data_IF_851801982619
#
_entry.id   IF_851801982619
#
_cell.length_a   1.000
_cell.length_b   1.000
_cell.length_c   1.000
_cell.angle_alpha   90.00
_cell.angle_beta   90.00
_cell.angle_gamma   90.00
#
_symmetry.space_group_name_H-M   'P 1'
#
loop_
_entity.id
_entity.type
_entity.pdbx_description
1 polymer ?
#
# COMPACT_ATOMS: atom_id res chain seq x y z
N UNK A 1 -15.85 35.38 -15.51
CA UNK A 1 -16.90 34.63 -15.03
C UNK A 1 -17.42 33.47 -15.78
N UNK A 2 -16.64 32.16 -15.26
CA UNK A 2 -17.31 31.03 -15.48
C UNK A 2 -16.40 29.99 -15.14
N UNK A 3 -16.24 29.89 -13.42
CA UNK A 3 -15.57 28.63 -13.27
C UNK A 3 -15.75 27.12 -13.57
N UNK A 4 -15.33 26.33 -14.00
CA UNK A 4 -16.04 25.02 -14.13
C UNK A 4 -14.85 24.42 -12.75
N UNK A 5 -15.56 24.32 -11.43
CA UNK A 5 -14.57 23.71 -10.63
C UNK A 5 -16.27 23.10 -9.57
N UNK A 6 -16.80 22.34 -10.28
CA UNK A 6 -17.90 21.57 -9.79
C UNK A 6 -18.21 20.41 -10.39
N UNK A 7 -17.64 18.88 -9.69
CA UNK A 7 -18.39 17.57 -9.71
C UNK A 7 -17.53 16.80 -9.17
N UNK A 8 -17.71 16.10 -8.81
CA UNK A 8 -18.43 15.48 -7.52
C UNK A 8 -17.56 14.52 -6.07
N UNK A 9 -18.03 15.22 -5.22
CA UNK A 9 -17.86 14.89 -3.83
C UNK A 9 -19.02 14.11 -3.29
N UNK A 10 -19.01 13.11 -3.80
CA UNK A 10 -20.36 11.54 -3.60
C UNK A 10 -19.41 11.60 -2.18
N UNK A 11 -19.83 11.76 -1.11
CA UNK A 11 -19.62 10.85 0.47
C UNK A 11 -19.74 9.52 0.39
N UNK A 12 -18.46 9.26 0.78
CA UNK A 12 -18.29 7.80 0.94
C UNK A 12 -19.62 7.41 2.00
N UNK A 13 -20.58 6.29 1.24
CA UNK A 13 -21.41 5.72 2.14
C UNK A 13 -20.75 4.44 2.84
N UNK A 14 -20.98 4.44 4.20
CA UNK A 14 -20.67 2.64 4.37
C UNK A 14 -20.63 1.50 4.23
N UNK A 15 -21.10 1.26 2.87
CA UNK A 15 -21.39 0.26 2.26
C UNK A 15 -20.37 0.40 1.20
N UNK A 16 -20.23 1.13 0.33
CA UNK A 16 -19.42 2.03 -0.53
C UNK A 16 -17.52 1.43 0.35
N UNK A 17 -17.69 1.92 1.11
CA UNK A 17 -15.94 2.42 1.75
C UNK A 17 -16.01 1.02 2.41
N UNK A 18 -16.56 0.17 2.58
CA UNK A 18 -16.59 -1.47 3.36
C UNK A 18 -16.06 -2.09 1.95
N UNK A 19 -16.73 -1.93 1.08
CA UNK A 19 -16.35 -3.04 -0.18
C UNK A 19 -15.35 -2.54 -0.51
N UNK A 20 -14.69 -1.34 -0.88
CA UNK A 20 -13.19 -0.78 -1.24
C UNK A 20 -12.04 -1.20 0.10
N UNK A 21 -12.41 -1.04 0.89
CA UNK A 21 -11.44 -1.46 2.07
C UNK A 21 -11.11 -3.23 1.91
N UNK A 22 -11.91 -3.82 2.22
CA UNK A 22 -12.40 -5.49 1.44
C UNK A 22 -11.65 -5.99 0.65
N UNK A 23 -11.88 -4.97 -1.13
CA UNK A 23 -11.08 -5.02 -2.50
C UNK A 23 -9.82 -5.22 -1.74
N UNK A 24 -9.10 -4.12 -1.06
CA UNK A 24 -7.79 -3.48 -0.75
C UNK A 24 -7.26 -4.33 -0.05
N UNK A 25 -8.12 -4.90 1.09
CA UNK A 25 -7.72 -6.00 2.26
C UNK A 25 -6.87 -7.61 0.80
N UNK A 26 -7.78 -7.95 -0.02
CA UNK A 26 -8.13 -8.98 -1.05
C UNK A 26 -6.11 -8.87 -1.71
N UNK A 27 -5.80 -7.94 -2.09
CA UNK A 27 -4.33 -7.43 -2.96
C UNK A 27 -3.68 -7.99 -2.45
N UNK A 28 -3.55 -7.97 -1.14
CA UNK A 28 -1.98 -8.29 -0.08
C UNK A 28 -1.97 -9.73 0.14
N UNK A 29 -1.52 -10.40 -0.26
CA UNK A 29 -1.09 -11.78 0.12
C UNK A 29 -0.73 -11.84 1.29
N UNK A 30 -1.34 -12.60 2.63
CA UNK A 30 -0.94 -12.86 3.78
C UNK A 30 0.24 -13.68 3.96
N UNK A 31 0.79 -13.11 5.18
CA UNK A 31 1.97 -13.71 5.53
C UNK A 31 1.99 -14.82 7.03
N UNK A 32 2.15 -15.62 6.98
CA UNK A 32 2.48 -16.03 8.23
C UNK A 32 4.02 -15.55 8.89
N UNK A 33 3.68 -16.13 10.49
CA UNK A 33 4.73 -15.40 11.26
C UNK A 33 5.83 -16.61 10.70
N UNK A 34 7.53 -16.43 11.40
CA UNK A 34 8.45 -17.06 11.19
C UNK A 34 8.48 -18.52 11.76
N UNK A 35 7.77 -18.65 12.92
CA UNK A 35 7.18 -20.15 13.19
C UNK A 35 6.56 -20.93 12.04
N UNK A 36 6.33 -20.47 10.98
CA UNK A 36 5.17 -20.85 9.89
C UNK A 36 5.60 -20.32 8.75
N UNK A 37 7.12 -20.11 8.72
CA UNK A 37 7.28 -19.56 7.31
C UNK A 37 7.10 -20.06 5.72
N UNK A 38 6.07 -19.54 5.07
CA UNK A 38 5.90 -20.67 3.56
C UNK A 38 5.81 -19.02 2.66
N UNK A 39 6.72 -19.41 1.37
CA UNK A 39 7.10 -18.30 0.75
C UNK A 39 5.99 -18.11 -0.06
N UNK A 40 5.29 -16.77 -0.22
CA UNK A 40 4.22 -16.35 -0.73
C UNK A 40 4.51 -15.85 -1.75
N UNK A 41 3.57 -15.99 -3.05
CA UNK A 41 3.71 -15.68 -4.50
C UNK A 41 3.24 -13.67 -4.31
N UNK A 42 3.97 -12.66 -4.06
CA UNK A 42 3.50 -11.58 -4.42
C UNK A 42 1.97 -11.04 -5.38
N UNK A 43 1.97 -12.02 -6.53
CA UNK A 43 1.06 -11.95 -7.53
C UNK A 43 -0.60 -12.62 -6.72
N UNK A 44 -0.59 -13.45 -5.36
CA UNK A 44 -1.33 -14.21 -5.04
C UNK A 44 -2.59 -13.48 -5.63
N UNK A 45 -2.92 -12.16 -4.13
CA UNK A 45 -3.96 -11.99 -4.07
C UNK A 45 -4.18 -11.00 -5.84
N UNK A 46 -4.02 -10.67 -6.98
CA UNK A 46 -3.80 -10.60 -8.22
C UNK A 46 -4.13 -11.23 -9.15
N UNK A 47 -4.04 -12.74 -8.95
CA UNK A 47 -4.11 -13.81 -9.50
C UNK A 47 -5.13 -13.88 -10.50
N UNK A 48 -6.44 -13.19 -10.37
CA UNK A 48 -7.37 -12.93 -11.47
C UNK A 48 -6.74 -12.42 -12.53
N UNK A 49 -5.17 -11.32 -12.47
CA UNK A 49 -4.89 -10.39 -13.90
C UNK A 49 -4.19 -11.34 -14.84
N UNK A 50 -3.54 -11.01 -15.97
CA UNK A 50 -2.53 -11.64 -16.29
C UNK A 50 -1.11 -11.03 -16.27
N UNK A 51 -0.01 -11.56 -15.68
CA UNK A 51 1.15 -11.54 -15.37
C UNK A 51 1.45 -10.06 -15.68
N UNK A 52 1.44 -9.72 -16.76
CA UNK A 52 1.75 -8.09 -17.09
C UNK A 52 0.75 -6.92 -16.36
N UNK A 53 -0.71 -7.43 -16.71
CA UNK A 53 -1.39 -6.59 -15.84
C UNK A 53 -0.82 -6.44 -14.08
N UNK A 54 -0.95 -7.90 -13.51
CA UNK A 54 -0.08 -7.53 -12.13
C UNK A 54 0.82 -6.44 -11.92
N UNK A 55 1.89 -7.23 -12.41
CA UNK A 55 2.94 -6.81 -12.38
C UNK A 55 3.50 -5.01 -12.93
N UNK A 56 2.39 -4.86 -13.82
CA UNK A 56 1.73 -3.19 -14.27
C UNK A 56 1.87 -2.21 -12.83
N UNK A 57 0.61 -3.06 -12.39
CA UNK A 57 0.14 -2.49 -11.16
C UNK A 57 1.10 -2.67 -10.10
N UNK A 58 1.95 -3.76 -9.62
CA UNK A 58 2.55 -3.90 -8.58
C UNK A 58 3.38 -2.46 -8.72
N UNK A 59 4.39 -2.36 -9.69
CA UNK A 59 5.27 -1.42 -9.99
C UNK A 59 5.06 0.03 -9.66
N UNK A 60 3.33 0.21 -10.67
CA UNK A 60 3.07 1.42 -10.15
C UNK A 60 2.08 1.81 -8.46
N UNK A 61 2.31 0.99 -8.05
CA UNK A 61 2.06 1.28 -6.66
C UNK A 61 3.26 1.04 -5.36
N UNK A 62 4.01 0.14 -5.28
CA UNK A 62 5.19 -0.40 -4.58
C UNK A 62 6.17 -0.28 -4.93
N UNK A 63 6.65 0.83 -6.08
CA UNK A 63 7.65 1.08 -6.97
C UNK A 63 8.84 -0.20 -6.77
N UNK A 64 9.02 -0.43 -7.63
CA UNK A 64 9.91 -1.98 -7.42
C UNK A 64 9.88 -2.59 -9.06
N UNK A 65 10.90 -3.08 -9.38
CA UNK A 65 10.83 -4.23 -10.66
C UNK A 65 10.25 -5.13 -10.38
N UNK A 66 9.41 -5.64 -11.49
CA UNK A 66 8.27 -6.99 -11.04
C UNK A 66 9.26 -8.13 -12.22
N UNK A 67 10.00 -7.83 -12.77
CA UNK A 67 10.81 -8.98 -13.47
C UNK A 67 12.15 -8.32 -13.10
N UNK A 68 13.40 -9.33 -13.47
CA UNK A 68 14.67 -9.32 -13.54
C UNK A 68 15.19 -7.90 -14.32
N UNK A 69 16.61 -7.93 -13.98
CA UNK A 69 16.97 -6.58 -15.36
C UNK A 69 16.81 -7.34 -16.76
N UNK A 70 17.02 -6.15 -17.69
CA UNK A 70 17.33 -6.67 -19.17
C UNK A 70 18.28 -7.44 -19.58
N UNK A 71 19.87 -7.18 -18.63
CA UNK A 71 21.33 -7.69 -18.64
C UNK A 71 20.95 -9.45 -18.33
N UNK A 72 19.84 -10.06 -17.46
CA UNK A 72 19.47 -10.97 -16.80
C UNK A 72 19.01 -12.21 -18.01
N UNK A 73 18.52 -11.40 -18.90
CA UNK A 73 17.76 -12.40 -20.08
C UNK A 73 18.48 -11.83 -21.08
N UNK A 74 19.35 -10.96 -21.68
CA UNK A 74 20.32 -10.71 -22.36
C UNK A 74 21.44 -11.78 -22.10
N UNK A 75 21.98 -11.64 -20.91
CA UNK A 75 23.16 -13.42 -20.76
C UNK A 75 22.40 -14.51 -20.84
N UNK A 76 20.68 -15.12 -20.51
CA UNK A 76 20.24 -16.40 -20.91
C UNK A 76 20.31 -16.25 -22.08
N UNK A 77 19.90 -15.56 -23.18
CA UNK A 77 20.07 -15.68 -24.88
C UNK A 77 21.21 -15.75 -24.75
N UNK A 78 22.67 -15.15 -24.90
CA UNK A 78 23.92 -15.56 -24.65
C UNK A 78 24.63 -16.77 -24.51
N UNK A 79 23.80 -17.86 -23.28
CA UNK A 79 23.69 -18.79 -22.86
C UNK A 79 23.00 -19.88 -23.50
N UNK A 80 22.36 -19.38 -24.76
CA UNK A 80 21.69 -20.82 -25.05
C UNK A 80 20.37 -21.15 -24.25
N UNK A 81 20.12 -20.85 -22.96
CA UNK A 81 19.15 -20.81 -22.09
C UNK A 81 17.77 -20.60 -22.37
N UNK A 82 17.89 -19.19 -23.35
CA UNK A 82 16.54 -18.81 -24.20
C UNK A 82 16.96 -18.53 -25.24
N UNK A 83 16.35 -19.34 -26.27
CA UNK A 83 16.56 -19.42 -27.81
C UNK A 83 15.92 -18.64 -28.81
N UNK A 84 16.44 -17.94 -29.49
CA UNK A 84 15.88 -16.74 -30.50
C UNK A 84 14.38 -16.84 -30.77
N UNK A 85 14.38 -18.34 -31.18
CA UNK A 85 13.08 -19.38 -31.18
C UNK A 85 12.27 -19.67 -30.59
N UNK A 86 12.56 -18.93 -29.16
CA UNK A 86 11.24 -18.91 -28.11
C UNK A 86 11.19 -17.22 -28.24
N UNK A 87 11.84 -16.14 -28.38
CA UNK A 87 11.54 -15.00 -28.64
C UNK A 87 10.71 -14.99 -29.99
N UNK A 88 10.79 -15.34 -30.88
CA UNK A 88 10.33 -15.33 -32.17
C UNK A 88 8.97 -16.06 -31.77
N UNK A 89 8.65 -17.48 -31.29
CA UNK A 89 7.25 -18.12 -30.83
C UNK A 89 6.70 -17.00 -29.82
N UNK A 90 6.94 -15.98 -28.85
CA UNK A 90 6.27 -15.27 -28.45
C UNK A 90 5.83 -14.01 -28.72
N UNK A 91 6.94 -13.40 -29.63
CA UNK A 91 6.28 -12.40 -30.38
C UNK A 91 4.88 -12.54 -31.36
N UNK A 92 5.51 -13.36 -31.92
CA UNK A 92 4.23 -14.41 -33.05
C UNK A 92 2.83 -14.61 -32.44
N UNK A 93 2.78 -14.94 -30.77
CA UNK A 93 1.65 -14.52 -29.90
C UNK A 93 1.23 -13.55 -29.25
N UNK A 94 2.06 -12.56 -29.25
CA UNK A 94 1.61 -11.61 -28.08
C UNK A 94 1.16 -10.73 -28.86
N UNK A 95 1.45 -10.25 -30.11
CA UNK A 95 0.63 -9.43 -31.19
C UNK A 95 0.97 -10.18 -32.87
N UNK A 96 -0.25 -10.65 -33.01
CA UNK A 96 -0.08 -10.80 -34.38
C UNK A 96 -0.16 -10.22 -35.84
N UNK A 97 0.28 -8.51 -35.68
CA UNK A 97 0.44 -7.71 -36.27
C UNK A 97 1.87 -7.56 -35.79
N UNK A 98 2.55 -7.68 -34.87
CA UNK A 98 4.02 -7.05 -34.22
C UNK A 98 4.82 -7.81 -35.78
N UNK A 99 5.13 -7.14 -36.92
CA UNK A 99 6.33 -8.13 -37.58
C UNK A 99 7.20 -7.63 -37.40
N UNK A 100 8.04 -7.36 -36.06
CA UNK A 100 9.79 -6.87 -36.01
C UNK A 100 10.25 -8.36 -36.25
N UNK A 101 11.14 -8.34 -36.50
CA UNK A 101 12.11 -9.13 -36.81
C UNK A 101 12.82 -9.76 -35.65
N UNK A 102 12.93 -10.86 -34.85
CA UNK A 102 13.46 -10.66 -33.99
C UNK A 102 14.87 -10.34 -33.25
N UNK A 103 15.66 -10.11 -34.17
CA UNK A 103 17.06 -9.08 -34.33
C UNK A 103 16.78 -7.44 -34.13
N UNK A 104 15.47 -7.20 -34.74
CA UNK A 104 15.07 -5.75 -34.58
C UNK A 104 14.80 -5.34 -33.07
N UNK A 105 13.78 -6.65 -32.51
CA UNK A 105 13.22 -6.48 -30.94
C UNK A 105 14.56 -6.43 -30.09
N UNK A 106 15.48 -7.12 -30.49
CA UNK A 106 16.97 -7.74 -29.48
C UNK A 106 17.91 -6.26 -29.52
N UNK A 107 17.76 -5.68 -30.56
CA UNK A 107 18.26 -4.27 -30.44
C UNK A 107 17.72 -3.43 -29.83
N UNK A 108 16.73 -3.46 -30.39
CA UNK A 108 16.07 -2.20 -28.94
C UNK A 108 15.94 -2.50 -27.71
N UNK A 109 15.48 -4.06 -27.30
CA UNK A 109 16.10 -4.04 -25.56
C UNK A 109 17.09 -3.79 -25.59
N UNK A 110 18.17 -3.99 -26.39
CA UNK A 110 19.59 -3.49 -25.76
C UNK A 110 20.08 -2.48 -25.73
N UNK A 111 19.36 -1.79 -27.03
CA UNK A 111 19.77 -0.39 -26.73
C UNK A 111 18.51 0.45 -25.65
N UNK A 112 17.91 -0.15 -25.14
CA UNK A 112 17.07 0.69 -23.83
C UNK A 112 17.39 1.34 -22.99
N UNK A 113 17.58 2.05 -22.21
CA UNK A 113 18.17 2.42 -21.07
C UNK A 113 17.71 1.95 -20.02
N UNK A 114 17.83 0.92 -19.46
CA UNK A 114 17.17 0.41 -18.65
C UNK A 114 16.79 1.34 -17.21
N UNK A 115 15.32 1.89 -16.85
CA UNK A 115 15.14 2.82 -15.70
C UNK A 115 14.84 1.80 -14.59
N UNK A 116 16.33 1.28 -13.95
CA UNK A 116 15.84 0.39 -12.95
C UNK A 116 15.34 1.42 -11.55
N UNK A 117 14.95 2.37 -11.96
CA UNK A 117 14.32 3.57 -10.71
C UNK A 117 13.13 3.55 -10.82
N UNK A 118 11.99 2.64 -10.96
CA UNK A 118 10.59 2.77 -10.97
C UNK A 118 9.91 3.25 -9.50
N UNK A 119 10.26 4.89 -9.47
CA UNK A 119 9.32 5.16 -8.24
C UNK A 119 7.38 4.83 -8.56
N UNK A 120 6.71 5.33 -7.19
CA UNK A 120 5.29 4.52 -7.21
C UNK A 120 4.88 5.34 -8.25
N UNK A 121 3.99 5.46 -9.19
CA UNK A 121 3.14 6.92 -10.23
C UNK A 121 2.05 7.13 -9.09
N UNK A 122 1.57 6.10 -7.93
CA UNK A 122 0.12 6.90 -6.87
C UNK A 122 1.54 7.21 -6.15
N UNK A 123 1.54 8.69 -5.40
CA UNK A 123 2.15 9.51 -4.70
C UNK A 123 1.21 8.94 -3.20
N UNK A 124 1.60 8.41 -1.98
CA UNK A 124 0.60 9.23 -1.14
C UNK A 124 0.85 10.41 -0.41
N UNK A 125 0.35 10.38 1.09
CA UNK A 125 0.41 11.92 1.43
C UNK A 125 1.62 12.04 2.35
N UNK A 126 2.21 11.12 2.99
CA UNK A 126 3.69 10.73 2.92
C UNK A 126 4.75 10.91 2.13
N UNK A 127 4.14 10.83 0.52
CA UNK A 127 5.82 10.96 -0.39
C UNK A 127 5.29 12.42 -0.47
N UNK A 128 4.01 12.99 -0.72
CA UNK A 128 4.12 14.32 -0.86
C UNK A 128 4.73 15.49 0.10
N UNK A 129 4.53 15.02 1.28
CA UNK A 129 4.76 15.84 3.09
C UNK A 129 6.61 15.45 2.46
N UNK A 130 7.13 14.50 2.45
CA UNK A 130 8.58 14.20 2.29
C UNK A 130 9.07 15.24 1.34
N UNK A 131 8.84 14.85 -0.12
CA UNK A 131 9.15 16.02 -0.73
C UNK A 131 9.01 17.47 -0.29
N UNK A 132 8.06 17.66 -0.11
CA UNK A 132 7.73 19.14 0.64
C UNK A 132 8.77 19.55 1.45
N UNK A 133 9.00 19.17 2.59
CA UNK A 133 9.20 19.36 3.85
C UNK A 133 10.95 18.89 3.81
N UNK A 134 11.91 17.92 3.27
CA UNK A 134 12.93 17.54 2.50
C UNK A 134 13.23 16.30 4.00
N UNK A 135 12.05 15.95 4.89
CA UNK A 135 12.22 15.25 5.66
C UNK A 135 11.25 13.63 5.67
N UNK A 136 11.97 12.78 5.18
CA UNK A 136 11.68 11.44 5.50
C UNK A 136 10.57 10.88 6.20
N UNK A 137 9.60 11.10 5.47
CA UNK A 137 7.99 10.99 6.59
C UNK A 137 7.82 10.10 5.98
N UNK A 138 8.08 8.60 4.90
CA UNK A 138 7.56 7.58 4.63
C UNK A 138 8.48 6.82 5.40
N UNK A 139 9.66 7.35 6.05
CA UNK A 139 10.48 5.88 6.61
C UNK A 139 9.61 6.07 8.16
N UNK A 140 9.63 7.58 8.55
CA UNK A 140 8.80 7.78 10.17
C UNK A 140 7.75 6.95 10.24
N UNK A 141 7.09 7.03 9.16
CA UNK A 141 5.59 6.35 9.18
C UNK A 141 5.92 4.82 9.36
N UNK A 142 6.93 4.06 8.50
CA UNK A 142 7.24 2.59 8.69
C UNK A 142 7.69 2.89 10.20
N UNK A 143 8.22 3.23 10.65
CA UNK A 143 9.19 2.97 12.36
C UNK A 143 8.32 3.16 13.08
N UNK A 144 7.16 4.16 12.67
CA UNK A 144 6.38 4.65 13.93
C UNK A 144 4.70 3.30 14.00
N UNK A 145 4.54 2.70 12.91
CA UNK A 145 3.65 1.99 12.78
C UNK A 145 4.46 0.41 13.00
N UNK A 146 5.76 0.67 12.65
CA UNK A 146 5.95 -1.24 12.85
C UNK A 146 6.50 -1.04 14.21
N UNK A 147 6.96 0.04 14.92
CA UNK A 147 7.12 -0.24 16.31
C UNK A 147 5.95 -0.30 17.38
N UNK A 148 4.99 0.21 16.98
CA UNK A 148 3.60 -0.30 17.30
C UNK A 148 3.01 -1.56 16.72
N UNK A 149 2.90 -2.34 16.20
CA UNK A 149 2.53 -3.44 15.67
C UNK A 149 3.44 -4.76 15.92
N UNK A 150 4.81 -4.63 16.20
CA UNK A 150 5.59 -5.05 17.28
C UNK A 150 5.16 -5.71 18.64
N UNK A 151 4.60 -4.29 18.91
CA UNK A 151 4.34 -4.59 20.60
C UNK A 151 2.55 -5.21 20.56
N UNK A 152 2.08 -4.53 19.67
CA UNK A 152 0.67 -5.31 19.05
C UNK A 152 0.32 -6.44 19.15
N UNK A 153 0.98 -7.02 17.83
CA UNK A 153 1.46 -8.65 17.44
C UNK A 153 1.97 -9.44 18.28
N UNK A 154 2.80 -8.89 19.57
CA UNK A 154 3.52 -9.90 20.20
C UNK A 154 2.74 -10.64 20.80
N UNK A 155 2.29 -11.94 20.72
CA UNK A 155 1.40 -13.06 21.44
C UNK A 155 1.80 -13.24 22.69
N UNK A 156 2.05 -12.47 23.48
CA UNK A 156 2.37 -12.83 25.50
C UNK A 156 3.85 -12.86 25.64
N UNK A 157 4.70 -12.40 24.64
CA UNK A 157 5.94 -12.24 25.31
C UNK A 157 6.34 -11.12 25.81
N UNK A 158 5.77 -10.06 25.73
CA UNK A 158 5.86 -8.54 26.43
C UNK A 158 4.62 -9.09 27.89
N UNK A 159 5.08 -8.73 28.91
CA UNK A 159 4.35 -8.73 30.13
C UNK A 159 2.77 -7.61 30.30
N UNK A 160 3.23 -6.51 29.26
CA UNK A 160 2.13 -5.23 29.19
C UNK A 160 1.77 -5.51 28.01
N UNK A 161 1.01 -6.44 27.66
CA UNK A 161 0.11 -6.21 26.40
C UNK A 161 -1.17 -5.47 27.32
N UNK A 162 -1.40 -4.46 26.62
CA UNK A 162 -2.95 -3.45 27.05
C UNK A 162 -3.63 -3.19 25.99
N UNK A 163 -3.48 -4.36 25.21
CA UNK A 163 -4.44 -4.41 23.89
C UNK A 163 -5.56 -5.80 24.19
N UNK A 164 -5.56 -6.46 25.18
CA UNK A 164 -6.01 -7.68 25.36
C UNK A 164 -7.61 -7.70 25.46
N UNK A 165 -8.13 -7.49 24.40
CA UNK A 165 -9.90 -7.30 24.38
C UNK A 165 -10.09 -5.91 23.14
N UNK A 166 -9.60 -4.94 23.08
CA UNK A 166 -10.03 -4.52 21.99
C UNK A 166 -9.75 -4.65 20.26
N UNK A 167 -10.64 -3.90 19.60
CA UNK A 167 -9.80 -4.18 18.14
C UNK A 167 -8.71 -3.75 17.65
N UNK A 168 -8.03 -4.06 16.60
CA UNK A 168 -6.42 -3.53 16.29
C UNK A 168 -6.84 -2.04 16.09
N UNK A 169 -7.87 -1.23 15.77
CA UNK A 169 -7.67 -0.20 15.58
C UNK A 169 -8.34 0.47 16.57
N UNK A 170 -8.67 0.15 17.74
CA UNK A 170 -9.27 0.61 18.73
C UNK A 170 -7.41 0.47 19.70
N UNK A 171 -7.25 -0.51 19.85
CA UNK A 171 -5.73 -0.46 20.08
C UNK A 171 -4.49 0.55 19.87
N UNK A 172 -4.43 0.64 18.75
CA UNK A 172 -3.74 1.76 17.83
C UNK A 172 -4.10 2.98 18.17
N UNK A 173 -5.61 3.24 18.47
CA UNK A 173 -6.12 4.86 18.56
C UNK A 173 -5.77 5.25 19.79
N UNK A 174 -5.71 4.05 20.97
CA UNK A 174 -5.77 4.33 22.34
C UNK A 174 -4.01 4.88 22.19
N UNK A 175 -3.55 4.25 22.12
CA UNK A 175 -1.66 4.25 22.27
C UNK A 175 -1.38 5.87 21.32
N UNK A 176 -2.19 5.72 20.10
CA UNK A 176 -1.83 7.11 19.07
C UNK A 176 -2.49 8.45 19.74
N UNK A 177 -3.21 8.48 20.69
CA UNK A 177 -3.88 9.44 22.37
C UNK A 177 -2.88 10.21 22.84
N UNK A 178 -1.81 9.32 23.48
CA UNK A 178 -1.00 9.60 24.45
C UNK A 178 0.57 10.06 23.66
N UNK A 179 0.57 8.83 22.22
CA UNK A 179 1.89 9.05 22.23
C UNK A 179 2.94 10.28 21.58
N UNK A 180 3.92 10.63 22.23
CA UNK A 180 4.76 12.01 22.20
C UNK A 180 5.57 11.75 21.02
N UNK A 181 5.60 10.57 20.60
CA UNK A 181 6.65 10.56 19.22
C UNK A 181 6.52 11.68 17.86
N UNK A 182 5.13 11.57 17.95
CA UNK A 182 4.77 12.55 16.52
C UNK A 182 5.46 14.35 16.79
N UNK A 183 5.27 14.72 18.58
CA UNK A 183 5.50 16.00 18.90
C UNK A 183 6.94 15.83 18.82
N UNK A 184 7.97 15.37 19.29
CA UNK A 184 9.10 15.02 18.98
C UNK A 184 9.71 15.21 17.65
N UNK A 185 8.73 14.62 16.28
CA UNK A 185 9.44 14.83 14.88
C UNK A 185 8.76 15.93 14.84
N UNK A 186 8.49 16.91 15.39
CA UNK A 186 7.76 18.34 14.97
C UNK A 186 6.38 18.07 14.21
N UNK A 187 5.58 17.49 14.44
CA UNK A 187 4.16 17.39 14.09
C UNK A 187 2.84 17.54 15.25
N UNK A 188 3.22 19.04 16.12
CA UNK A 188 2.27 19.55 16.82
C UNK A 188 0.76 19.11 16.51
N UNK A 189 0.61 18.83 17.69
CA UNK A 189 -1.21 18.47 17.85
C UNK A 189 -2.05 17.05 17.50
N UNK A 190 -0.85 16.52 17.17
CA UNK A 190 -1.10 15.07 16.49
C UNK A 190 -1.91 14.15 17.57
N UNK A 191 -1.94 14.13 18.79
CA UNK A 191 -2.35 13.17 19.76
C UNK A 191 -3.78 14.62 19.81
N UNK A 192 -3.87 15.84 19.75
CA UNK A 192 -5.50 16.21 19.93
C UNK A 192 -5.94 15.80 18.78
N UNK A 193 -5.37 15.99 17.40
CA UNK A 193 -6.07 15.32 16.08
C UNK A 193 -6.77 13.85 16.46
N UNK A 194 -5.69 13.28 16.87
CA UNK A 194 -5.77 11.38 17.24
C UNK A 194 -7.09 11.18 18.22
N UNK A 195 -7.30 12.09 19.20
CA UNK A 195 -8.03 12.30 20.26
C UNK A 195 -9.62 12.50 19.35
N UNK A 196 -9.64 13.20 18.33
CA UNK A 196 -10.91 13.33 17.64
C UNK A 196 -11.42 12.24 16.75
N UNK A 197 -10.27 11.24 16.74
CA UNK A 197 -10.85 10.22 15.93
C UNK A 197 -12.03 9.25 16.43
N UNK A 198 -12.79 8.71 15.35
CA UNK A 198 -14.09 7.93 15.87
C UNK A 198 -13.39 6.91 16.84
N UNK A 199 -14.52 6.81 17.60
CA UNK A 199 -14.03 4.92 18.14
C UNK A 199 -14.24 3.75 17.27
N UNK A 200 -15.32 4.09 16.18
CA UNK A 200 -15.50 3.00 15.22
C UNK A 200 -15.15 2.78 13.87
N UNK A 201 -13.88 1.68 13.76
CA UNK A 201 -13.04 1.65 12.32
C UNK A 201 -13.75 2.29 11.05
N UNK A 202 -14.73 1.82 10.90
CA UNK A 202 -16.04 2.46 9.37
C UNK A 202 -15.48 3.95 9.64
N UNK A 203 -16.05 4.47 10.85
CA UNK A 203 -16.60 5.85 11.21
C UNK A 203 -15.23 6.25 10.96
N UNK A 204 -14.07 5.87 11.27
CA UNK A 204 -12.47 6.61 10.99
C UNK A 204 -11.84 6.87 10.15
N UNK A 205 -12.21 5.65 9.27
CA UNK A 205 -11.61 5.25 7.90
C UNK A 205 -12.73 6.65 6.85
N UNK A 206 -13.70 6.90 6.92
CA UNK A 206 -14.61 7.67 6.92
C UNK A 206 -14.17 8.94 6.94
N UNK A 207 -14.08 9.57 7.93
CA UNK A 207 -13.31 10.70 8.37
C UNK A 207 -11.87 11.14 8.09
N UNK A 208 -11.34 9.80 7.96
CA UNK A 208 -10.02 10.12 7.58
C UNK A 208 -9.95 10.84 5.94
N UNK A 209 -10.84 9.49 5.20
CA UNK A 209 -11.03 9.97 3.23
C UNK A 209 -11.59 11.04 3.53
N UNK A 210 -12.33 11.54 4.20
CA UNK A 210 -12.55 13.26 3.55
C UNK A 210 -11.98 13.75 4.41
N UNK A 211 -10.76 14.24 5.28
CA UNK A 211 -9.94 15.08 5.35
C UNK A 211 -8.83 14.76 4.76
N UNK A 212 -8.47 13.59 3.84
CA UNK A 212 -7.81 13.58 2.96
C UNK A 212 -8.42 14.33 1.16
N UNK A 213 -9.39 13.95 1.32
CA UNK A 213 -10.01 14.55 -0.25
C UNK A 213 -10.32 13.61 -0.93
N UNK A 214 -10.39 12.36 -0.63
CA UNK A 214 -9.67 11.73 -1.25
C UNK A 214 -10.94 10.89 -1.95
N UNK A 215 -11.50 10.85 -3.42
CA UNK A 215 -12.74 10.75 -4.06
C UNK A 215 -12.86 9.07 -4.17
N UNK A 216 -13.99 8.34 -4.41
CA UNK A 216 -14.46 7.13 -5.00
C UNK A 216 -13.17 6.38 -5.93
N UNK A 217 -13.53 7.33 -6.58
CA UNK A 217 -12.60 6.87 -7.62
C UNK A 217 -10.95 6.70 -7.18
N UNK A 218 -10.60 5.80 -8.12
CA UNK A 218 -8.52 5.34 -7.46
C UNK A 218 -8.42 5.20 -6.48
N UNK A 219 -9.68 5.09 -5.30
CA UNK A 219 -9.42 4.68 -3.65
C UNK A 219 -8.32 3.66 -3.49
N UNK A 220 -8.74 2.01 -4.38
CA UNK A 220 -8.28 0.84 -4.52
C UNK A 220 -7.19 1.53 -4.77
N UNK A 221 -6.07 1.78 -5.69
CA UNK A 221 -4.53 1.99 -5.76
C UNK A 221 -4.09 2.69 -4.63
N UNK A 222 -4.71 3.56 -3.97
CA UNK A 222 -4.55 4.28 -3.11
C UNK A 222 -4.35 3.31 -2.21
N UNK A 223 -4.89 2.87 -1.17
CA UNK A 223 -5.33 2.00 -0.15
C UNK A 223 -4.03 0.54 -0.78
N UNK A 224 -3.48 -0.06 -1.72
CA UNK A 224 -2.60 -0.61 -1.71
C UNK A 224 -1.52 -0.02 -2.01
N UNK A 225 -1.68 1.48 -2.17
CA UNK A 225 -0.19 2.02 -1.80
C UNK A 225 0.46 2.70 -0.22
N UNK A 226 -0.91 2.62 0.53
CA UNK A 226 -0.38 2.40 1.60
C UNK A 226 -0.09 0.92 2.09
N UNK A 227 -0.73 0.20 1.94
CA UNK A 227 -0.12 -1.40 2.35
C UNK A 227 1.04 -1.78 2.07
N UNK A 228 1.61 -1.33 0.53
CA UNK A 228 2.67 -2.05 0.22
C UNK A 228 4.05 -1.31 0.65
N UNK A 229 3.90 0.43 1.16
CA UNK A 229 4.74 0.98 2.11
C UNK A 229 4.88 0.41 3.43
N UNK A 230 4.05 -0.31 3.88
CA UNK A 230 4.22 -1.64 5.20
C UNK A 230 3.65 -2.93 5.03
N UNK A 231 4.40 -3.72 3.42
CA UNK A 231 3.85 -4.83 3.19
C UNK A 231 3.53 -6.34 4.42
N UNK A 232 4.96 -6.31 5.38
CA UNK A 232 4.92 -7.53 6.13
C UNK A 232 3.73 -6.97 7.09
N UNK A 233 3.76 -5.92 7.98
CA UNK A 233 2.34 -5.91 8.82
C UNK A 233 0.81 -6.19 8.21
N UNK A 234 0.92 -5.55 6.99
CA UNK A 234 -0.50 -5.53 6.36
C UNK A 234 -0.35 -7.13 5.88
N UNK A 235 0.51 -7.92 5.47
CA UNK A 235 0.09 -9.27 4.78
C UNK A 235 -0.03 -10.07 6.44
N UNK A 236 0.45 -9.64 7.84
CA UNK A 236 -0.14 -10.06 8.55
C UNK A 236 -0.90 -10.00 9.38
N UNK A 237 -1.69 -8.85 9.06
CA UNK A 237 -2.85 -8.59 9.61
C UNK A 237 -4.06 -9.43 8.50
N UNK A 238 -3.41 -9.51 7.33
CA UNK A 238 -4.37 -10.71 6.47
C UNK A 238 -4.03 -12.19 6.61
N UNK A 239 -3.05 -12.51 7.41
CA UNK A 239 -2.68 -14.14 7.98
C UNK A 239 -3.76 -14.29 9.49
N UNK A 240 -4.49 -13.15 10.40
CA UNK A 240 -4.56 -12.95 11.19
C UNK A 240 -6.70 -13.39 10.60
N UNK A 241 -6.65 -12.90 9.37
CA UNK A 241 -8.26 -12.83 9.14
C UNK A 241 -8.55 -13.98 8.43
N UNK A 242 -7.27 -14.90 7.91
CA UNK A 242 -7.38 -16.29 7.28
C UNK A 242 -7.36 -17.43 8.60
N UNK A 243 -6.72 -17.53 9.27
CA UNK A 243 -7.09 -17.56 10.47
C UNK A 243 -8.24 -18.35 11.40
N UNK A 244 -8.95 -16.65 11.23
CA UNK A 244 -10.17 -16.42 11.65
C UNK A 244 -11.10 -17.04 11.14
N UNK A 245 -11.40 -17.21 9.74
CA UNK A 245 -11.57 -17.41 8.70
C UNK A 245 -11.75 -19.27 8.83
N UNK A 246 -10.68 -20.00 8.93
CA UNK A 246 -10.41 -21.47 9.23
C UNK A 246 -10.86 -21.75 10.59
N UNK A 247 -10.52 -21.43 12.03
CA UNK A 247 -10.92 -22.42 13.30
C UNK A 247 -11.72 -21.49 13.91
N UNK A 248 -12.33 -19.91 13.49
CA UNK A 248 -13.20 -19.54 14.14
C UNK A 248 -14.60 -19.37 13.39
N UNK A 249 -14.62 -19.65 12.20
CA UNK A 249 -15.74 -19.37 11.22
C UNK A 249 -16.74 -18.20 11.35
N UNK A 250 -15.67 -17.06 11.62
CA UNK A 250 -15.70 -15.25 11.79
C UNK A 250 -15.15 -15.06 10.46
N UNK A 251 -15.91 -13.66 9.85
CA UNK A 251 -14.98 -12.73 9.25
C UNK A 251 -14.14 -11.88 9.85
N UNK A 252 -12.82 -12.31 9.39
CA UNK A 252 -11.69 -11.51 10.37
C UNK A 252 -12.12 -9.46 9.60
N UNK A 253 -11.23 -9.26 10.73
CA UNK A 253 -11.84 -7.76 10.86
C UNK A 253 -10.28 -6.94 11.03
N UNK A 254 -9.02 -7.37 10.49
CA UNK A 254 -7.55 -7.29 11.42
C UNK A 254 -7.49 -6.26 9.95
N UNK A 255 -7.38 -6.78 8.67
CA UNK A 255 -6.88 -6.03 7.73
C UNK A 255 -7.97 -4.89 7.32
N UNK A 256 -9.38 -5.00 7.61
CA UNK A 256 -10.28 -4.06 7.16
C UNK A 256 -9.56 -2.49 8.33
N UNK A 257 -9.50 -2.73 9.84
CA UNK A 257 -8.97 -2.14 10.87
C UNK A 257 -7.20 -1.64 10.39
N UNK A 258 -6.13 -2.46 10.23
CA UNK A 258 -5.38 -2.17 9.92
C UNK A 258 -5.13 -1.21 8.30
N UNK A 259 -6.06 -1.03 7.30
CA UNK A 259 -5.88 -0.46 6.32
C UNK A 259 -6.64 1.39 7.07
N UNK A 260 -7.31 0.95 8.03
CA UNK A 260 -7.55 2.14 8.55
C UNK A 260 -7.22 3.10 9.63
N UNK A 261 -6.18 2.17 10.45
CA UNK A 261 -4.88 2.71 11.09
C UNK A 261 -4.32 3.62 9.85
N UNK A 262 -3.53 3.15 8.84
CA UNK A 262 -3.22 3.62 7.38
C UNK A 262 -3.11 4.58 6.95
N UNK A 263 -4.92 4.60 7.18
CA UNK A 263 -5.65 6.17 6.42
C UNK A 263 -5.67 7.00 7.40
N UNK A 264 -6.03 6.73 8.35
CA UNK A 264 -6.23 7.71 9.79
C UNK A 264 -4.35 8.26 10.05
N UNK A 265 -3.41 7.31 9.75
CA UNK A 265 -2.27 8.33 10.12
C UNK A 265 -1.82 9.25 8.83
N UNK A 266 -2.36 8.94 7.42
CA UNK A 266 -2.01 9.95 6.12
C UNK A 266 -2.88 11.20 6.96
N UNK A 267 -4.39 11.05 7.46
CA UNK A 267 -5.24 12.00 7.77
C UNK A 267 -4.46 12.99 8.99
N UNK A 268 -3.61 12.26 9.82
CA UNK A 268 -3.57 13.24 11.14
C UNK A 268 -1.96 13.91 10.49
N UNK A 269 -1.07 13.07 9.66
CA UNK A 269 -0.13 13.85 9.11
C UNK A 269 -0.73 15.12 8.41
N UNK A 270 -1.68 14.87 7.45
CA UNK A 270 -2.11 16.20 7.08
C UNK A 270 -2.63 17.72 7.58
N UNK A 271 -3.56 16.93 8.97
CA UNK A 271 -3.73 18.07 9.89
C UNK A 271 -2.82 18.67 10.59
N UNK A 272 -1.67 17.96 11.34
CA UNK A 272 -0.75 18.08 11.83
C UNK A 272 -0.13 19.22 11.44
N UNK A 273 0.39 18.93 9.75
CA UNK A 273 1.39 19.87 8.92
C UNK A 273 0.71 20.95 8.60
N UNK A 274 -1.22 21.46 8.79
CA UNK A 274 -1.50 22.37 8.23
C UNK A 274 -0.64 23.74 7.95
N UNK A 275 -0.07 23.78 8.67
CA UNK A 275 1.16 25.20 8.95
C UNK A 275 2.17 25.29 8.42
N UNK A 276 1.84 24.22 7.22
CA UNK A 276 3.30 23.85 5.97
C UNK A 276 2.68 24.29 4.77
N UNK A 277 3.42 23.96 3.42
CA UNK A 277 3.03 23.63 2.41
C UNK A 277 2.09 22.56 1.78
N UNK A 278 2.28 21.90 2.31
CA UNK A 278 1.80 20.15 2.40
C UNK A 278 0.52 20.28 2.04
N UNK A 279 -0.15 20.90 2.70
CA UNK A 279 -1.96 21.03 2.37
C UNK A 279 -2.00 21.07 0.93
N UNK A 280 -1.33 22.28 0.50
CA UNK A 280 -1.63 23.04 -0.86
C UNK A 280 -0.82 22.07 -1.78
N UNK A 281 -0.24 21.31 -1.57
CA UNK A 281 0.69 20.58 -2.87
C UNK A 281 -0.08 19.48 -2.29
N UNK A 282 -0.84 18.99 -1.45
CA UNK A 282 -1.73 17.78 -1.67
C UNK A 282 -2.99 17.83 -2.84
N UNK A 283 -2.97 17.04 -3.68
CA UNK A 283 -4.05 17.36 -4.77
C UNK A 283 -4.37 15.59 -4.82
N UNK A 284 -5.55 15.70 -4.05
CA UNK A 284 -6.30 14.07 -3.42
C UNK A 284 -6.84 13.40 -4.56
#
# INVERSE_FOLDING_TARGET
MTDPKTSAHTGWSTKTLKTSLEKAAKKIAPLWPLESFVAVNPYLGLSHLTFRQAAQRLSKVGGGNMTLPTDFYLRALENDEVRRSDVKTVLDRHDANDKRRVENFLYEVNTDPEDTTTLPEVSSLTDVATAVTRKDWNQWTVDLLSSWASVYFDQGQLAWNTAKGAGLYQAWRAEAMVNRTPDVHGLPGFRQVAKGLPEDPMQAAQFALKVLGLPSVGIDLYLHRLQTRIMGWSSYAGYLDWQAGLYERSEGTAQIEWLTVLLCVEALLLQSMAHTEVPTEWEA
#
